data_IF_134475573541
#
_entry.id   IF_134475573541
#
_cell.length_a   1.000
_cell.length_b   1.000
_cell.length_c   1.000
_cell.angle_alpha   90.00
_cell.angle_beta   90.00
_cell.angle_gamma   90.00
#
_symmetry.space_group_name_H-M   'P 1'
#
loop_
_entity.id
_entity.type
_entity.pdbx_description
1 polymer ?
#
# COMPACT_ATOMS: atom_id res chain seq x y z
N UNK A 1 -6.85 18.30 -6.41
CA UNK A 1 -7.45 16.25 -5.42
C UNK A 1 -5.79 15.67 -5.57
N UNK A 2 -5.91 14.57 -4.64
CA UNK A 2 -4.95 13.92 -4.41
C UNK A 2 -5.09 12.64 -5.23
N UNK A 3 -3.92 12.69 -5.79
CA UNK A 3 -3.89 11.39 -6.64
C UNK A 3 -3.30 9.87 -5.92
N UNK A 4 -4.32 9.30 -6.72
CA UNK A 4 -3.95 7.19 -6.08
C UNK A 4 -4.40 6.44 -6.94
N UNK A 5 -3.46 5.51 -6.36
CA UNK A 5 -3.78 3.77 -7.06
C UNK A 5 -4.14 3.16 -6.41
N UNK A 6 -4.92 2.39 -7.24
CA UNK A 6 -5.80 0.71 -6.13
C UNK A 6 -4.92 -1.04 -5.95
N UNK A 7 -4.27 -1.19 -5.58
CA UNK A 7 -3.72 -2.17 -4.76
C UNK A 7 -4.66 -3.28 -3.86
N UNK A 8 -4.38 -4.51 -4.66
CA UNK A 8 -4.58 -6.10 -4.14
C UNK A 8 -3.65 -6.05 -2.83
N UNK A 9 -4.06 -6.20 -1.92
CA UNK A 9 -2.73 -6.55 -0.59
C UNK A 9 -3.82 -7.73 0.29
N UNK A 10 -2.81 -8.43 0.39
CA UNK A 10 -3.50 -9.87 1.60
C UNK A 10 -3.13 -9.64 2.91
N UNK A 11 -4.29 -10.19 3.68
CA UNK A 11 -4.87 -10.13 4.90
C UNK A 11 -3.67 -9.91 6.14
N UNK A 12 -2.67 -10.66 5.66
CA UNK A 12 -1.26 -11.19 6.29
C UNK A 12 -0.58 -9.78 6.48
N UNK A 13 -0.61 -8.95 5.04
CA UNK A 13 -0.27 -7.74 4.73
C UNK A 13 -0.93 -6.59 5.84
N UNK A 14 -2.23 -6.60 5.12
CA UNK A 14 -2.89 -5.44 5.78
C UNK A 14 -2.93 -5.81 7.12
N UNK A 15 -2.80 -6.52 7.93
CA UNK A 15 -3.10 -6.75 9.30
C UNK A 15 -1.67 -6.31 10.38
N UNK A 16 -0.74 -5.87 9.77
CA UNK A 16 0.89 -5.86 10.13
C UNK A 16 0.69 -4.17 9.46
N UNK A 17 -0.01 -3.38 8.40
CA UNK A 17 0.03 -2.45 8.22
C UNK A 17 -0.84 -1.60 9.56
N UNK A 18 -2.39 -2.39 9.95
CA UNK A 18 -3.15 -2.33 10.87
C UNK A 18 -2.32 -1.82 12.49
N UNK A 19 -1.42 -2.54 12.52
CA UNK A 19 -0.69 -2.38 13.74
C UNK A 19 0.54 -1.73 13.74
N UNK A 20 0.82 -1.25 12.52
CA UNK A 20 2.00 -0.35 12.49
C UNK A 20 3.36 -1.21 12.51
N UNK A 21 3.44 -2.31 12.20
CA UNK A 21 4.75 -3.73 12.10
C UNK A 21 5.23 -3.53 10.45
N UNK A 22 4.34 -3.18 9.80
CA UNK A 22 4.29 -2.71 8.16
C UNK A 22 4.10 -1.18 7.94
N UNK A 23 5.51 -0.24 7.69
CA UNK A 23 5.18 0.80 7.41
C UNK A 23 5.58 1.42 6.06
N UNK A 24 6.17 0.42 5.51
CA UNK A 24 6.49 0.59 3.57
C UNK A 24 5.48 -0.48 3.02
N UNK A 25 5.05 -0.03 1.77
CA UNK A 25 4.61 -0.89 0.73
C UNK A 25 5.50 -0.90 -0.30
N UNK A 26 6.23 -2.08 -0.12
CA UNK A 26 6.87 -2.24 -1.16
C UNK A 26 6.77 -3.11 -2.79
N UNK A 27 7.27 -2.28 -4.00
CA UNK A 27 6.61 -2.62 -5.37
C UNK A 27 7.82 -2.29 -6.11
N UNK A 28 7.66 -3.17 -7.63
CA UNK A 28 8.68 -3.05 -8.65
C UNK A 28 9.11 -1.80 -9.02
N UNK A 29 8.32 -1.56 -9.05
CA UNK A 29 8.24 0.02 -10.00
C UNK A 29 7.54 1.19 -9.78
N UNK A 30 8.49 2.12 -10.28
CA UNK A 30 7.87 3.59 -9.37
C UNK A 30 6.77 3.88 -10.24
N UNK A 31 5.63 4.83 -10.02
CA UNK A 31 4.78 5.67 -10.38
C UNK A 31 5.08 6.46 -11.37
N UNK A 32 4.41 6.19 -12.78
CA UNK A 32 4.95 7.49 -13.56
C UNK A 32 4.28 8.68 -13.03
N UNK A 33 3.16 9.40 -12.04
CA UNK A 33 3.20 10.21 -11.42
C UNK A 33 3.25 9.92 -10.05
N UNK A 34 3.12 10.98 -9.64
CA UNK A 34 3.71 11.57 -7.95
C UNK A 34 2.30 11.39 -7.57
N UNK A 35 2.23 9.79 -6.58
CA UNK A 35 0.89 9.40 -6.08
C UNK A 35 0.82 9.70 -4.43
N UNK A 36 -0.51 10.16 -3.85
CA UNK A 36 -0.46 10.08 -2.21
C UNK A 36 -1.16 9.29 -2.04
N UNK A 37 -1.80 8.49 -2.48
CA UNK A 37 -3.23 7.76 -1.78
C UNK A 37 -3.31 5.98 -2.51
N UNK A 38 -2.97 5.29 -1.52
CA UNK A 38 -2.92 3.69 -1.98
C UNK A 38 -4.43 3.19 -1.60
N UNK A 39 -5.48 3.10 -2.37
CA UNK A 39 -6.98 2.43 -2.62
C UNK A 39 -6.78 1.17 -2.71
N UNK A 40 -6.91 0.44 -0.83
CA UNK A 40 -6.62 -0.79 -0.60
C UNK A 40 -7.63 -1.77 -0.70
N UNK A 41 -7.51 -3.04 -1.85
CA UNK A 41 -8.11 -4.01 -1.51
C UNK A 41 -7.34 -5.05 -1.09
N UNK A 42 -8.40 -5.61 -0.21
CA UNK A 42 -8.03 -7.01 0.67
C UNK A 42 -8.43 -8.24 0.33
N UNK A 43 -7.42 -8.86 0.05
CA UNK A 43 -7.76 -10.28 -1.43
C UNK A 43 -9.13 -10.90 -0.04
N UNK A 44 -9.32 -12.29 -0.39
CA UNK A 44 -9.62 -13.49 0.10
C UNK A 44 -8.87 -13.49 1.42
N UNK A 45 -10.10 -13.57 3.01
CA UNK A 45 -11.75 -13.60 2.70
C UNK A 45 -12.10 -12.24 2.33
N UNK A 46 -11.94 -11.25 2.63
CA UNK A 46 -12.43 -9.84 2.76
C UNK A 46 -13.12 -9.38 1.15
N UNK A 47 -11.93 -9.47 0.21
CA UNK A 47 -12.56 -9.11 -1.03
C UNK A 47 -13.04 -7.70 -1.69
N UNK A 48 -12.81 -6.69 -0.58
CA UNK A 48 -13.49 -5.35 -0.80
C UNK A 48 -12.39 -4.28 -0.38
N UNK A 49 -12.34 -3.31 -0.83
CA UNK A 49 -11.95 -2.05 -0.78
C UNK A 49 -11.93 -1.89 0.84
N UNK A 50 -10.78 -1.62 1.94
CA UNK A 50 -10.96 -1.95 3.04
C UNK A 50 -10.43 -0.80 3.39
N UNK A 51 -8.85 0.03 2.75
CA UNK A 51 -7.81 1.03 3.36
C UNK A 51 -8.05 2.10 2.69
N UNK A 52 -7.22 3.29 3.28
CA UNK A 52 -7.11 3.64 2.24
C UNK A 52 -5.84 4.84 2.98
N UNK A 53 -4.65 4.45 2.08
CA UNK A 53 -3.48 5.00 2.67
C UNK A 53 -2.87 6.17 2.50
N UNK A 54 -3.05 6.94 3.41
CA UNK A 54 -1.71 8.18 2.93
C UNK A 54 -0.22 7.49 2.64
N UNK A 55 0.10 8.20 1.66
CA UNK A 55 1.78 7.70 1.31
C UNK A 55 2.60 9.02 1.50
N UNK A 56 3.63 8.82 2.29
CA UNK A 56 4.47 9.55 2.37
C UNK A 56 6.02 9.76 0.85
N UNK A 57 7.03 9.78 1.23
CA UNK A 57 8.05 10.11 0.38
C UNK A 57 8.39 8.18 -0.43
N UNK A 58 8.65 8.13 -1.27
CA UNK A 58 9.45 6.90 -2.36
C UNK A 58 10.73 6.38 -1.75
N UNK A 59 11.14 5.86 -1.40
CA UNK A 59 12.79 5.36 -1.35
C UNK A 59 12.41 4.25 -2.35
N UNK A 60 14.08 4.21 -3.07
CA UNK A 60 14.24 3.91 -4.04
C UNK A 60 15.72 3.25 -4.01
N UNK A 61 15.86 1.77 -3.73
CA UNK A 61 17.39 1.01 -3.07
C UNK A 61 18.57 1.43 -4.74
N UNK A 62 19.31 1.86 -4.09
CA UNK A 62 19.93 1.54 -2.69
C UNK A 62 20.00 2.38 -1.58
N UNK A 63 18.64 3.12 -1.92
CA UNK A 63 18.85 4.19 -1.01
C UNK A 63 18.13 3.33 0.38
N UNK A 64 18.41 3.35 1.33
CA UNK A 64 17.77 2.77 2.68
C UNK A 64 16.22 3.64 3.45
N UNK A 65 15.90 2.73 3.89
CA UNK A 65 14.69 2.91 4.77
C UNK A 65 15.52 3.15 6.21
N UNK A 66 15.68 4.27 7.19
CA UNK A 66 15.91 4.56 8.49
C UNK A 66 15.47 3.68 9.74
N UNK A 67 14.03 3.44 9.20
CA UNK A 67 12.54 3.09 10.48
C UNK A 67 12.59 1.53 10.65
N UNK A 68 12.62 1.41 11.72
CA UNK A 68 12.60 0.07 11.90
C UNK A 68 11.19 -0.68 11.34
N UNK A 69 10.79 -1.72 10.28
CA UNK A 69 9.68 -2.06 10.43
C UNK A 69 9.64 -3.06 9.43
N UNK A 70 8.49 -3.97 9.07
CA UNK A 70 8.36 -5.49 8.30
C UNK A 70 9.32 -4.86 7.21
N UNK A 71 10.15 -6.15 6.66
CA UNK A 71 10.61 -5.87 5.41
C UNK A 71 11.34 -4.67 4.88
N UNK A 72 11.58 -4.00 6.16
CA UNK A 72 12.66 -2.88 5.86
C UNK A 72 14.40 -3.26 5.76
N UNK A 73 14.68 -4.06 6.56
CA UNK A 73 16.11 -4.60 6.71
C UNK A 73 16.54 -5.18 4.85
N UNK A 74 15.37 -6.08 4.93
CA UNK A 74 15.35 -7.09 3.92
C UNK A 74 15.92 -6.17 2.45
N UNK A 75 14.68 -5.02 2.58
CA UNK A 75 14.89 -3.88 1.44
C UNK A 75 16.15 -3.34 1.38
N UNK A 76 16.34 -2.99 2.61
CA UNK A 76 17.84 -2.40 2.84
C UNK A 76 18.98 -2.98 2.63
N UNK A 77 19.09 -4.42 2.49
CA UNK A 77 19.99 -5.29 1.86
C UNK A 77 19.72 -5.78 0.42
N UNK A 78 18.73 -5.39 -0.27
CA UNK A 78 19.31 -5.67 -1.60
C UNK A 78 18.01 -6.85 -1.75
N UNK A 79 17.45 -7.28 -0.79
CA UNK A 79 17.00 -8.98 -0.72
C UNK A 79 15.91 -9.02 -1.56
N UNK A 80 15.10 -7.97 -1.62
CA UNK A 80 13.75 -8.08 -2.51
C UNK A 80 13.94 -7.65 -3.54
N UNK A 81 12.80 -8.11 -4.58
CA UNK A 81 12.70 -7.94 -6.00
C UNK A 81 12.34 -6.82 -6.13
N UNK A 82 11.22 -6.12 -5.72
CA UNK A 82 10.86 -4.93 -5.18
C UNK A 82 12.04 -3.51 -4.59
N UNK A 83 12.26 -2.54 -6.17
CA UNK A 83 13.29 -1.63 -4.92
C UNK A 83 13.15 -0.32 -5.12
N UNK A 84 11.64 -0.32 -4.83
CA UNK A 84 10.56 0.90 -4.02
C UNK A 84 10.14 0.41 -3.26
N UNK A 85 10.26 1.83 -2.00
CA UNK A 85 9.12 1.66 -0.96
C UNK A 85 8.54 2.44 -0.63
N UNK A 86 7.30 2.57 -0.82
CA UNK A 86 6.30 3.63 -0.74
C UNK A 86 6.06 3.86 0.91
N UNK A 87 6.70 4.75 1.52
CA UNK A 87 6.30 5.61 3.02
C UNK A 87 4.81 5.43 3.22
N UNK A 88 4.41 4.68 4.37
CA UNK A 88 3.00 4.54 4.61
C UNK A 88 2.76 5.73 5.95
N UNK A 89 2.03 7.10 5.38
CA UNK A 89 2.31 8.16 6.47
C UNK A 89 0.90 7.62 7.38
N UNK A 90 -0.44 7.24 6.72
CA UNK A 90 -1.65 7.77 7.62
C UNK A 90 -2.81 6.21 6.68
N UNK A 91 -3.52 5.53 7.98
CA UNK A 91 -4.20 4.06 7.56
C UNK A 91 -5.57 4.60 8.03
N UNK A 92 -6.12 4.89 6.69
CA UNK A 92 -8.07 5.17 7.42
C UNK A 92 -8.40 3.94 7.14
N UNK A 93 -9.22 2.65 8.26
CA UNK A 93 -10.05 1.93 7.81
C UNK A 93 -11.39 1.58 7.51
N UNK A 94 -11.49 1.62 6.59
CA UNK A 94 -13.07 1.75 6.09
C UNK A 94 -13.99 0.55 7.13
N UNK A 95 -15.21 1.79 8.43
CA UNK A 95 -16.17 0.39 8.49
C UNK A 95 -17.04 -0.27 7.59
N UNK A 96 -17.31 0.16 6.94
CA UNK A 96 -18.15 -0.59 5.73
C UNK A 96 -17.05 -0.65 4.87
N UNK A 97 -16.16 -1.95 4.22
CA UNK A 97 -15.91 -2.04 3.10
C UNK A 97 -16.71 -2.05 1.90
N UNK A 98 -16.30 -2.09 0.65
CA UNK A 98 -17.02 -1.23 -0.36
C UNK A 98 -16.48 -2.68 -1.15
N UNK A 99 -17.45 -3.71 -1.81
CA UNK A 99 -16.86 -4.42 -2.28
C UNK A 99 -16.68 -4.23 -4.02
N UNK A 100 -16.45 -5.07 -4.45
CA UNK A 100 -16.36 -5.45 -5.97
C UNK A 100 -17.22 -4.67 -7.07
N UNK A 101 -18.24 -4.88 -6.67
CA UNK A 101 -19.39 -4.83 -7.46
C UNK A 101 -19.80 -3.32 -7.16
N UNK A 102 -19.56 -2.79 -6.23
CA UNK A 102 -20.24 -1.36 -5.41
C UNK A 102 -19.13 -0.75 -6.56
N UNK A 103 -17.63 -0.92 -6.01
CA UNK A 103 -16.58 0.05 -6.71
C UNK A 103 -17.02 0.01 -8.55
N UNK A 104 -17.23 -1.04 -9.11
CA UNK A 104 -17.08 -1.11 -10.19
C UNK A 104 -18.64 -0.02 -10.77
N UNK A 105 -19.47 -0.29 -10.33
CA UNK A 105 -20.95 0.87 -10.55
C UNK A 105 -21.19 2.44 -10.42
N UNK A 106 -19.67 2.30 -8.58
CA UNK A 106 -20.05 3.92 -8.20
C UNK A 106 -18.81 4.55 -9.06
N UNK A 107 -17.30 4.06 -9.52
CA UNK A 107 -16.31 4.31 -9.72
C UNK A 107 -15.54 4.61 -10.33
N UNK A 108 -16.51 3.53 -11.78
CA UNK A 108 -15.98 3.61 -13.11
C UNK A 108 -14.66 2.74 -13.43
N UNK A 109 -14.43 1.90 -12.97
CA UNK A 109 -12.77 1.27 -12.61
C UNK A 109 -12.53 0.92 -14.46
N UNK A 110 -11.38 1.29 -14.48
CA UNK A 110 -10.79 1.04 -16.23
C UNK A 110 -9.95 0.12 -15.64
#
# INVERSE_FOLDING_TARGET
>A
MKKGIYLSIKPEFTKKIETGEKNYEFRKYYPKQKIEILYVYETVPTCALKYIIELGDIVEYPNKISKEGYGNLDFNNGLKKSKYAYEIKHVDILDDPIDLSQLRDKYSFV
#
